data_IF_678235829470
#
_entry.id   IF_678235829470
#
_cell.length_a   1.000
_cell.length_b   1.000
_cell.length_c   1.000
_cell.angle_alpha   90.00
_cell.angle_beta   90.00
_cell.angle_gamma   90.00
#
_symmetry.space_group_name_H-M   'P 1'
#
loop_
_entity.id
_entity.type
_entity.pdbx_description
1 polymer ?
#
# COMPACT_ATOMS: atom_id res chain seq x y z
N UNK A 1 -51.46 25.55 -10.24
CA UNK A 1 -49.48 25.90 -9.77
C UNK A 1 -48.82 24.75 -8.10
N UNK A 2 -50.31 24.29 -7.21
CA UNK A 2 -49.40 23.86 -6.55
C UNK A 2 -48.94 22.42 -6.48
N UNK A 3 -49.87 21.55 -7.13
CA UNK A 3 -49.35 20.29 -7.59
C UNK A 3 -48.00 19.86 -8.05
N UNK A 4 -47.34 21.33 -9.16
CA UNK A 4 -46.32 20.96 -9.82
C UNK A 4 -44.59 20.97 -8.92
N UNK A 5 -44.99 22.74 -7.73
CA UNK A 5 -43.96 22.21 -6.63
C UNK A 5 -43.87 20.81 -5.99
N UNK A 6 -45.09 20.11 -5.89
CA UNK A 6 -44.76 19.27 -4.58
C UNK A 6 -44.28 18.05 -5.77
N UNK A 7 -44.21 18.39 -6.63
CA UNK A 7 -43.38 17.04 -7.59
C UNK A 7 -42.21 16.95 -7.95
N UNK A 8 -41.38 18.74 -7.85
CA UNK A 8 -40.02 19.25 -8.24
C UNK A 8 -39.85 18.86 -6.76
N UNK A 9 -40.01 19.42 -5.49
CA UNK A 9 -39.38 19.02 -4.01
C UNK A 9 -39.57 17.83 -3.90
N UNK A 10 -40.19 16.37 -4.65
CA UNK A 10 -40.30 15.06 -4.05
C UNK A 10 -38.94 14.35 -5.60
N UNK A 11 -38.66 15.25 -6.56
CA UNK A 11 -37.72 14.76 -6.87
C UNK A 11 -36.59 15.12 -7.10
N UNK A 12 -36.15 16.07 -6.42
CA UNK A 12 -35.05 16.82 -6.07
C UNK A 12 -34.68 16.04 -4.37
N UNK A 13 -35.59 15.49 -3.43
CA UNK A 13 -35.42 14.51 -2.43
C UNK A 13 -34.91 13.31 -3.14
N UNK A 14 -35.40 12.94 -4.18
CA UNK A 14 -34.88 11.54 -4.93
C UNK A 14 -33.65 11.43 -5.13
N UNK A 15 -33.26 12.69 -5.79
CA UNK A 15 -31.91 12.92 -6.34
C UNK A 15 -30.54 12.97 -4.97
N UNK A 16 -30.92 13.62 -4.01
CA UNK A 16 -30.21 13.52 -2.49
C UNK A 16 -29.78 12.25 -2.17
N UNK A 17 -31.27 11.36 -2.23
CA UNK A 17 -30.98 9.76 -1.82
C UNK A 17 -30.45 8.71 -2.80
N UNK A 18 -30.02 8.95 -4.09
CA UNK A 18 -28.98 8.08 -5.03
C UNK A 18 -27.78 8.69 -4.80
N UNK A 19 -27.07 9.94 -4.10
CA UNK A 19 -26.19 9.91 -4.09
C UNK A 19 -24.95 9.94 -3.14
N UNK A 20 -25.98 8.83 -2.55
CA UNK A 20 -25.10 8.32 -1.58
C UNK A 20 -24.26 6.79 -2.42
N UNK A 21 -23.60 7.20 -3.58
CA UNK A 21 -22.77 5.98 -4.04
C UNK A 21 -21.95 5.27 -2.83
N UNK A 22 -21.60 4.01 -3.22
CA UNK A 22 -20.98 2.93 -1.71
C UNK A 22 -19.68 3.70 -2.08
N UNK A 23 -19.63 3.67 -0.63
CA UNK A 23 -17.92 3.75 -0.24
C UNK A 23 -17.39 2.85 0.13
N UNK A 24 -17.38 1.90 -1.28
CA UNK A 24 -16.43 0.90 -1.27
C UNK A 24 -15.79 1.61 -2.51
N UNK A 25 -14.25 1.33 -1.67
CA UNK A 25 -13.09 2.01 -2.38
C UNK A 25 -13.23 1.49 -3.50
N UNK A 26 -12.87 1.99 -4.32
CA UNK A 26 -12.75 2.15 -5.90
C UNK A 26 -11.34 1.29 -6.06
N UNK A 27 -11.83 -0.08 -6.34
CA UNK A 27 -10.53 -0.54 -6.46
C UNK A 27 -9.53 -0.25 -7.50
N UNK A 28 -8.49 -0.15 -7.13
CA UNK A 28 -7.59 1.03 -7.99
C UNK A 28 -6.71 -0.27 -9.37
N UNK A 29 -7.24 0.03 -10.33
CA UNK A 29 -6.86 -0.94 -11.24
C UNK A 29 -5.49 -0.07 -11.76
N UNK A 30 -4.65 -1.21 -11.12
CA UNK A 30 -3.39 -1.26 -11.57
C UNK A 30 -3.35 -2.19 -12.44
N UNK A 31 -2.27 -2.16 -13.20
CA UNK A 31 -1.39 -3.10 -14.12
C UNK A 31 -0.41 -3.37 -13.70
N UNK A 32 0.12 -4.95 -13.97
CA UNK A 32 1.26 -4.95 -13.74
C UNK A 32 2.22 -4.57 -14.45
N UNK A 33 3.47 -4.43 -13.74
CA UNK A 33 4.75 -3.94 -14.84
C UNK A 33 4.95 -4.41 -15.92
N UNK A 34 5.21 -3.50 -16.81
CA UNK A 34 5.98 -4.35 -18.04
C UNK A 34 6.65 -3.01 -18.68
N UNK A 35 8.52 -4.33 -18.98
CA UNK A 35 9.27 -3.45 -19.78
C UNK A 35 8.83 -2.72 -20.75
N UNK A 36 8.09 -2.89 -21.35
CA UNK A 36 7.85 -2.72 -22.65
C UNK A 36 6.82 -1.48 -23.04
N UNK A 37 6.27 -1.12 -21.84
CA UNK A 37 5.47 0.12 -21.40
C UNK A 37 6.24 1.37 -20.61
N UNK A 38 7.79 1.20 -20.14
CA UNK A 38 8.03 2.23 -19.29
C UNK A 38 8.44 3.30 -20.50
N UNK A 39 8.37 4.27 -19.91
CA UNK A 39 8.44 5.41 -20.49
C UNK A 39 10.01 6.32 -20.97
N UNK A 40 10.74 6.38 -19.76
CA UNK A 40 12.30 6.40 -19.85
C UNK A 40 13.38 5.27 -19.81
N UNK A 41 14.13 5.04 -20.34
CA UNK A 41 15.26 4.28 -19.91
C UNK A 41 16.53 4.93 -19.16
N UNK A 42 16.54 6.37 -19.50
CA UNK A 42 17.74 7.24 -19.29
C UNK A 42 18.29 7.48 -17.67
N UNK A 43 17.09 7.57 -17.29
CA UNK A 43 17.27 7.44 -15.36
C UNK A 43 17.29 6.26 -15.11
N UNK A 44 18.00 6.34 -13.82
CA UNK A 44 18.43 4.81 -12.82
C UNK A 44 17.47 5.11 -11.69
N UNK A 45 16.36 3.99 -11.71
CA UNK A 45 15.22 3.71 -10.99
C UNK A 45 14.91 2.67 -10.67
N UNK A 46 14.14 2.67 -9.40
CA UNK A 46 13.80 1.14 -8.60
C UNK A 46 12.46 1.54 -8.54
N UNK A 47 12.16 0.61 -8.84
CA UNK A 47 10.54 0.27 -8.71
C UNK A 47 10.24 -1.67 -7.69
N UNK A 48 9.48 -1.49 -7.10
CA UNK A 48 8.47 -2.68 -6.47
C UNK A 48 7.31 -2.82 -6.59
N UNK A 49 6.64 -3.95 -7.07
CA UNK A 49 5.32 -4.11 -7.11
C UNK A 49 4.88 -5.84 -6.45
N UNK A 50 4.39 -5.87 -5.53
CA UNK A 50 4.21 -7.00 -5.22
C UNK A 50 1.76 -6.86 -4.78
N UNK A 51 1.81 -7.67 -5.58
CA UNK A 51 0.13 -7.57 -5.60
C UNK A 51 -0.73 -9.42 -5.37
N UNK A 52 -1.22 -9.54 -4.57
CA UNK A 52 -2.23 -10.69 -4.06
C UNK A 52 -3.88 -10.50 -3.87
N UNK A 53 -4.14 -10.90 -4.72
CA UNK A 53 -5.79 -10.40 -4.34
C UNK A 53 -6.35 -12.22 -4.66
N UNK A 54 -7.16 -12.47 -3.09
CA UNK A 54 -8.04 -13.39 -2.82
C UNK A 54 -8.73 -13.71 -3.47
N UNK A 55 -9.45 -12.76 -4.28
CA UNK A 55 -10.70 -12.98 -5.31
C UNK A 55 -11.03 -12.26 -6.63
N UNK A 56 -10.15 -11.85 -6.86
CA UNK A 56 -9.98 -11.36 -8.56
C UNK A 56 -9.94 -12.34 -9.44
N UNK A 57 -10.34 -12.99 -10.11
CA UNK A 57 -10.46 -14.00 -11.08
C UNK A 57 -9.64 -13.84 -12.92
N UNK A 58 -10.12 -12.43 -12.91
CA UNK A 58 -10.25 -11.94 -14.23
C UNK A 58 -8.58 -11.51 -14.47
N UNK A 59 -7.79 -10.82 -13.70
CA UNK A 59 -6.56 -10.51 -13.79
C UNK A 59 -5.57 -11.54 -13.09
N UNK A 60 -3.91 -11.53 -12.89
CA UNK A 60 -3.10 -12.12 -12.38
C UNK A 60 -3.36 -10.95 -10.71
N UNK A 61 -3.80 -12.70 -10.26
CA UNK A 61 -4.07 -12.31 -8.51
C UNK A 61 -2.93 -12.61 -7.53
N UNK A 62 -1.59 -13.16 -8.26
CA UNK A 62 -0.60 -13.40 -7.34
C UNK A 62 1.11 -13.14 -8.08
N UNK A 63 0.99 -11.70 -7.80
CA UNK A 63 2.48 -11.23 -8.73
C UNK A 63 3.65 -10.58 -8.26
N UNK A 64 5.00 -10.68 -7.67
CA UNK A 64 6.08 -9.72 -7.42
C UNK A 64 6.79 -9.40 -7.89
N UNK A 65 7.27 -8.16 -8.34
CA UNK A 65 8.18 -7.96 -9.57
C UNK A 65 9.36 -6.69 -8.92
N UNK A 66 10.81 -6.84 -8.96
CA UNK A 66 11.23 -5.66 -8.67
C UNK A 66 12.46 -5.53 -10.31
N UNK A 67 11.79 -4.34 -10.48
CA UNK A 67 12.39 -3.97 -11.75
C UNK A 67 13.19 -2.62 -11.30
N UNK A 68 14.45 -2.81 -12.00
CA UNK A 68 15.53 -1.65 -11.88
C UNK A 68 16.39 -1.14 -13.47
N UNK A 69 16.00 0.26 -13.23
CA UNK A 69 16.90 0.49 -14.84
C UNK A 69 18.47 1.01 -13.86
N UNK A 70 19.29 0.35 -14.69
CA UNK A 70 20.81 0.98 -14.77
C UNK A 70 21.50 1.16 -15.51
N UNK A 71 22.21 2.11 -16.04
CA UNK A 71 22.89 2.71 -16.92
C UNK A 71 22.18 2.17 -18.67
N UNK A 72 20.72 2.37 -18.55
CA UNK A 72 19.81 1.86 -19.75
C UNK A 72 19.81 0.76 -20.00
N UNK A 73 19.79 -0.32 -19.44
CA UNK A 73 19.40 -1.54 -18.77
C UNK A 73 18.62 -1.93 -18.24
N UNK A 74 17.11 -2.71 -17.99
CA UNK A 74 16.51 -3.30 -17.38
C UNK A 74 16.55 -4.28 -17.43
N UNK A 75 16.46 -4.44 -15.77
CA UNK A 75 16.51 -5.70 -14.88
C UNK A 75 15.05 -6.03 -14.30
N UNK A 76 14.50 -7.19 -14.96
CA UNK A 76 12.50 -7.65 -14.84
C UNK A 76 13.03 -8.70 -14.06
N UNK A 77 12.93 -8.93 -12.76
CA UNK A 77 12.62 -10.01 -12.23
C UNK A 77 11.04 -9.98 -11.15
N UNK A 78 10.56 -11.20 -11.78
CA UNK A 78 9.63 -11.86 -11.06
C UNK A 78 9.18 -12.92 -10.24
N UNK A 79 8.31 -13.29 -9.13
CA UNK A 79 8.15 -14.19 -8.92
C UNK A 79 6.54 -14.30 -9.02
N UNK A 80 5.46 -15.51 -9.13
CA UNK A 80 4.60 -15.93 -9.35
C UNK A 80 3.98 -15.48 -11.05
N UNK A 81 5.20 -15.36 -11.90
CA UNK A 81 5.05 -15.01 -13.15
C UNK A 81 4.32 -16.39 -13.64
N UNK A 82 3.26 -16.07 -14.19
CA UNK A 82 2.48 -16.60 -15.37
C UNK A 82 2.11 -15.76 -16.24
N UNK A 83 2.47 -16.86 -17.80
CA UNK A 83 2.32 -16.53 -19.17
C UNK A 83 1.15 -16.30 -19.33
N UNK A 84 0.55 -15.20 -19.77
CA UNK A 84 -1.22 -14.41 -20.16
C UNK A 84 -1.62 -15.62 -21.71
N UNK A 85 -0.53 -16.19 -22.18
CA UNK A 85 -1.22 -16.69 -23.34
C UNK A 85 -1.59 -18.20 -23.26
N UNK A 86 -0.82 -18.75 -22.07
CA UNK A 86 -1.12 -20.04 -21.63
C UNK A 86 -2.24 -20.25 -20.41
N UNK A 87 -2.16 -19.09 -19.92
CA UNK A 87 -3.27 -19.17 -18.68
C UNK A 87 -5.11 -18.80 -19.76
N UNK A 88 -4.75 -18.37 -20.37
CA UNK A 88 -5.88 -18.00 -21.37
C UNK A 88 -6.49 -19.31 -22.73
N UNK A 89 -4.86 -20.02 -22.86
CA UNK A 89 -5.25 -21.71 -23.39
C UNK A 89 -5.85 -22.49 -22.51
N UNK A 90 -5.45 -22.65 -21.10
CA UNK A 90 -5.94 -23.50 -20.25
C UNK A 90 -7.30 -22.95 -19.74
N UNK A 91 -7.73 -22.25 -19.66
CA UNK A 91 -9.16 -21.01 -19.65
C UNK A 91 -10.34 -21.91 -20.78
N UNK A 92 -9.66 -21.90 -22.03
CA UNK A 92 -10.32 -22.36 -22.79
C UNK A 92 -10.73 -23.99 -22.77
N UNK A 93 -9.52 -24.58 -22.51
CA UNK A 93 -9.43 -25.84 -22.58
C UNK A 93 -10.59 -26.74 -20.93
N UNK A 94 -9.88 -25.73 -20.11
CA UNK A 94 -10.87 -26.33 -19.01
C UNK A 94 -12.58 -25.34 -18.99
N UNK A 95 -12.77 -24.81 -19.59
CA UNK A 95 -14.35 -24.41 -20.09
C UNK A 95 -14.82 -25.85 -21.14
N UNK A 96 -13.78 -26.19 -21.98
CA UNK A 96 -14.17 -27.05 -22.89
C UNK A 96 -14.90 -27.87 -22.19
N UNK A 97 -13.72 -28.48 -21.31
CA UNK A 97 -13.85 -29.93 -20.47
C UNK A 97 -14.68 -30.22 -18.79
N UNK A 98 -15.49 -28.60 -19.13
CA UNK A 98 -16.71 -28.30 -17.85
C UNK A 98 -16.43 -28.85 -16.39
N UNK A 99 -14.28 -28.78 -16.51
CA UNK A 99 -13.65 -28.91 -15.17
C UNK A 99 -14.04 -28.02 -14.33
N UNK A 100 -14.91 -28.14 -13.30
CA UNK A 100 -15.17 -27.54 -11.79
C UNK A 100 -13.52 -27.28 -11.29
N UNK A 101 -12.50 -25.81 -11.45
CA UNK A 101 -11.66 -25.77 -10.65
C UNK A 101 -12.43 -24.73 -9.23
N UNK A 102 -11.76 -25.37 -8.36
CA UNK A 102 -12.11 -24.30 -7.24
C UNK A 102 -11.75 -23.14 -7.16
N UNK A 103 -12.46 -22.27 -7.36
CA UNK A 103 -12.63 -20.90 -7.02
C UNK A 103 -11.74 -20.47 -8.61
N UNK A 104 -12.48 -20.61 -9.37
CA UNK A 104 -11.60 -21.14 -11.05
C UNK A 104 -10.36 -20.38 -11.24
N UNK A 105 -9.32 -20.43 -10.36
CA UNK A 105 -7.67 -19.81 -10.38
C UNK A 105 -7.07 -20.65 -11.05
N UNK A 106 -6.93 -19.62 -12.50
CA UNK A 106 -6.16 -20.33 -13.84
C UNK A 106 -4.48 -20.09 -14.30
N UNK A 107 -4.61 -19.17 -12.62
CA UNK A 107 -2.68 -18.55 -12.06
C UNK A 107 -2.24 -19.48 -11.46
N UNK A 108 -1.24 -20.74 -12.09
CA UNK A 108 -0.59 -21.89 -11.38
C UNK A 108 0.49 -21.41 -10.51
N UNK A 109 1.81 -20.49 -11.32
CA UNK A 109 2.45 -19.81 -9.97
C UNK A 109 1.92 -18.90 -9.09
N UNK A 110 2.55 -19.11 -8.35
CA UNK A 110 1.82 -18.18 -6.78
C UNK A 110 2.99 -17.49 -6.23
N UNK A 111 3.32 -16.92 -5.76
CA UNK A 111 4.14 -16.05 -4.82
C UNK A 111 4.80 -16.85 -3.97
N UNK A 112 6.05 -17.44 -3.91
CA UNK A 112 6.60 -18.24 -2.92
C UNK A 112 8.01 -17.93 -2.59
N UNK A 113 8.29 -17.08 -2.72
CA UNK A 113 9.74 -15.70 -2.13
C UNK A 113 11.18 -16.24 -3.41
N UNK A 114 10.74 -16.66 -4.30
CA UNK A 114 11.48 -17.45 -4.93
C UNK A 114 11.08 -16.85 -6.60
N UNK A 115 12.10 -15.99 -7.49
CA UNK A 115 11.59 -15.40 -8.65
C UNK A 115 12.12 -16.63 -9.62
N UNK A 116 10.78 -16.60 -10.37
CA UNK A 116 10.40 -18.13 -11.56
C UNK A 116 10.58 -17.48 -13.02
N UNK A 117 10.64 -15.85 -12.93
CA UNK A 117 10.69 -15.05 -14.36
C UNK A 117 12.15 -14.48 -13.99
N UNK A 118 12.84 -14.32 -15.17
CA UNK A 118 13.90 -12.98 -15.60
C UNK A 118 14.17 -12.03 -16.94
N UNK A 119 14.07 -11.60 -17.30
CA UNK A 119 13.87 -10.59 -18.48
C UNK A 119 14.88 -8.91 -18.45
N UNK A 120 16.15 -8.78 -18.77
CA UNK A 120 17.15 -8.24 -19.20
C UNK A 120 16.86 -7.69 -20.89
N UNK A 121 16.64 -6.18 -20.88
CA UNK A 121 16.68 -5.69 -22.06
C UNK A 121 17.86 -4.26 -21.71
N UNK A 122 18.53 -3.53 -23.08
CA UNK A 122 18.83 -3.23 -23.23
C UNK A 122 18.43 -2.00 -23.99
N UNK A 123 17.26 -1.25 -23.57
CA UNK A 123 16.69 0.25 -24.34
C UNK A 123 15.05 -1.01 -24.77
N UNK A 124 14.98 -1.27 -25.66
CA UNK A 124 14.23 -2.21 -26.53
C UNK A 124 15.04 -3.71 -27.08
N UNK A 125 15.74 -3.53 -26.80
CA UNK A 125 16.85 -4.71 -27.28
C UNK A 125 16.84 -5.86 -26.44
N UNK A 126 16.15 -7.24 -26.32
CA UNK A 126 16.51 -8.12 -25.44
C UNK A 126 17.57 -8.71 -25.23
N UNK A 127 18.12 -9.04 -23.85
CA UNK A 127 19.64 -9.35 -23.81
C UNK A 127 19.55 -11.02 -23.14
N UNK A 128 18.66 -10.99 -22.48
CA UNK A 128 18.10 -11.78 -21.62
C UNK A 128 16.69 -12.52 -21.67
N UNK A 129 16.45 -13.40 -21.40
CA UNK A 129 14.66 -13.99 -21.07
C UNK A 129 14.61 -15.52 -20.42
N UNK A 130 14.27 -15.45 -19.48
CA UNK A 130 14.17 -17.05 -18.86
C UNK A 130 13.02 -16.95 -18.16
N UNK A 131 12.25 -17.89 -17.96
CA UNK A 131 11.37 -18.78 -17.55
C UNK A 131 11.19 -19.64 -16.68
N UNK A 132 12.44 -20.05 -16.17
CA UNK A 132 12.36 -21.17 -15.83
C UNK A 132 13.06 -20.63 -14.12
N UNK A 133 12.18 -21.29 -12.93
CA UNK A 133 12.73 -21.05 -11.13
C UNK A 133 13.93 -21.49 -10.78
N UNK A 134 14.61 -22.22 -11.29
CA UNK A 134 15.47 -22.99 -11.02
C UNK A 134 16.69 -22.08 -12.22
N UNK A 135 16.27 -21.55 -12.40
CA UNK A 135 17.58 -20.59 -13.54
C UNK A 135 17.36 -18.92 -12.35
N UNK A 136 16.46 -18.62 -12.75
CA UNK A 136 15.83 -17.36 -12.32
C UNK A 136 16.72 -17.44 -10.53
N UNK A 137 15.95 -18.24 -9.65
CA UNK A 137 16.25 -18.16 -8.64
C UNK A 137 17.83 -18.57 -8.18
N UNK A 138 18.42 -19.53 -9.19
CA UNK A 138 19.85 -19.78 -8.40
C UNK A 138 20.89 -18.50 -8.67
N UNK A 139 20.75 -17.99 -10.03
CA UNK A 139 21.24 -16.95 -10.46
C UNK A 139 20.88 -15.37 -10.09
N UNK A 140 19.92 -14.98 -10.21
CA UNK A 140 19.06 -13.62 -9.42
C UNK A 140 18.48 -14.06 -7.51
N UNK A 141 18.26 -14.66 -7.42
CA UNK A 141 17.36 -14.74 -6.13
C UNK A 141 18.11 -14.40 -4.75
N UNK A 142 19.11 -14.59 -4.65
CA UNK A 142 20.16 -13.43 -3.85
C UNK A 142 19.73 -12.18 -3.51
N UNK A 143 20.49 -11.59 -5.12
CA UNK A 143 20.33 -10.17 -5.44
C UNK A 143 18.81 -9.70 -5.15
N UNK A 144 17.38 -10.39 -5.62
CA UNK A 144 16.33 -10.40 -5.70
C UNK A 144 15.67 -9.70 -4.34
N UNK A 145 16.43 -10.77 -3.30
CA UNK A 145 15.52 -11.03 -2.06
C UNK A 145 16.21 -9.70 -1.10
N UNK A 146 17.46 -9.09 -1.55
CA UNK A 146 18.15 -8.41 -0.75
C UNK A 146 18.45 -7.34 -1.18
N UNK A 147 17.84 -7.05 -2.73
CA UNK A 147 17.79 -5.48 -2.89
C UNK A 147 15.62 -4.98 -2.53
N UNK A 148 14.97 -6.03 -2.43
CA UNK A 148 13.75 -5.90 -2.77
C UNK A 148 13.28 -5.58 -0.56
N UNK A 149 14.21 -6.15 0.21
CA UNK A 149 14.11 -6.25 1.45
C UNK A 149 14.92 -4.26 2.10
N UNK A 150 16.15 -4.59 1.20
CA UNK A 150 16.68 -2.93 2.05
C UNK A 150 15.96 -1.88 0.96
N UNK A 151 15.26 -1.82 -0.27
CA UNK A 151 14.54 -1.05 -0.45
C UNK A 151 13.23 -0.82 0.58
N UNK A 152 12.49 -1.64 0.34
CA UNK A 152 11.04 -1.91 1.39
C UNK A 152 11.88 -0.98 2.27
N UNK A 153 12.39 -1.39 2.99
CA UNK A 153 12.88 -0.86 4.45
C UNK A 153 13.61 0.40 4.60
N UNK A 154 14.31 1.01 3.43
CA UNK A 154 14.60 2.09 3.86
C UNK A 154 13.57 3.42 3.41
N UNK A 155 11.91 3.08 2.44
CA UNK A 155 11.04 3.82 2.71
C UNK A 155 9.70 3.66 3.64
N UNK A 156 9.93 2.13 4.41
CA UNK A 156 9.22 2.33 5.88
C UNK A 156 9.78 3.20 6.54
N UNK A 157 11.27 3.36 6.61
CA UNK A 157 12.45 4.16 8.36
C UNK A 157 11.89 5.43 7.78
N UNK A 158 12.22 5.52 6.21
CA UNK A 158 11.78 7.19 6.25
C UNK A 158 10.12 7.74 6.44
N UNK A 159 8.91 6.96 6.43
CA UNK A 159 8.01 6.67 6.47
C UNK A 159 7.54 7.06 8.18
N UNK A 160 8.32 6.14 8.58
CA UNK A 160 8.44 6.11 10.22
C UNK A 160 9.28 7.40 10.65
N UNK A 161 9.81 7.97 10.10
CA UNK A 161 10.31 9.27 11.00
C UNK A 161 9.54 10.23 10.22
N UNK A 162 8.49 10.08 9.32
CA UNK A 162 7.31 11.14 9.31
C UNK A 162 6.47 10.70 10.80
N UNK A 163 6.39 9.77 10.81
CA UNK A 163 5.40 9.79 11.76
C UNK A 163 5.78 9.91 13.17
N UNK A 164 7.33 9.65 13.61
CA UNK A 164 7.81 10.32 15.06
C UNK A 164 7.62 12.35 14.57
N UNK A 165 7.44 12.48 13.51
CA UNK A 165 7.09 13.86 13.95
C UNK A 165 5.83 14.39 12.97
N UNK A 166 4.96 13.78 13.71
CA UNK A 166 3.35 14.18 12.97
C UNK A 166 2.70 15.40 13.36
N UNK A 167 3.38 16.31 14.51
CA UNK A 167 2.65 17.72 14.36
C UNK A 167 3.63 18.48 13.58
N UNK A 168 4.27 18.13 13.11
CA UNK A 168 4.86 18.84 11.75
C UNK A 168 4.59 18.33 10.33
N UNK A 169 4.58 16.76 10.04
CA UNK A 169 4.68 15.79 9.40
C UNK A 169 3.08 16.29 9.03
N UNK A 170 2.49 16.81 7.58
CA UNK A 170 1.07 16.59 7.36
C UNK A 170 0.85 15.08 7.45
N UNK A 171 0.59 14.30 8.30
CA UNK A 171 0.18 13.19 8.36
C UNK A 171 -1.41 12.49 8.28
N UNK A 172 -2.13 12.35 7.67
CA UNK A 172 -3.25 12.19 7.65
C UNK A 172 -4.00 10.53 8.30
N UNK A 173 -5.23 10.11 8.97
CA UNK A 173 -5.77 9.35 9.27
C UNK A 173 -6.89 9.07 9.18
N UNK A 174 -7.50 8.12 8.21
CA UNK A 174 -8.99 7.98 8.46
C UNK A 174 -9.14 6.26 8.75
N UNK A 175 -10.30 6.47 9.73
CA UNK A 175 -10.94 5.47 10.27
C UNK A 175 -12.40 5.22 9.44
N UNK A 176 -12.74 4.20 9.62
CA UNK A 176 -14.05 4.08 9.21
C UNK A 176 -14.55 2.64 9.58
N UNK A 177 -15.62 2.48 10.03
CA UNK A 177 -16.25 1.38 10.16
C UNK A 177 -16.55 0.31 9.76
N UNK A 178 -16.36 -1.01 9.80
CA UNK A 178 -16.42 -1.90 8.76
C UNK A 178 -17.65 -2.82 9.42
N UNK A 179 -17.34 -3.71 10.55
CA UNK A 179 -18.36 -4.35 11.14
C UNK A 179 -18.37 -4.70 12.58
N UNK A 180 -19.46 -5.22 12.93
CA UNK A 180 -19.22 -5.47 14.43
C UNK A 180 -19.67 -6.90 14.88
N UNK A 181 -18.58 -7.27 15.54
CA UNK A 181 -17.80 -8.49 15.91
C UNK A 181 -18.63 -8.73 17.61
N UNK A 182 -19.74 -9.47 17.48
CA UNK A 182 -20.61 -9.95 19.01
C UNK A 182 -19.67 -11.12 19.16
N UNK A 183 -19.41 -11.09 20.32
CA UNK A 183 -18.86 -12.39 21.48
C UNK A 183 -19.49 -13.65 21.46
N UNK A 184 -19.31 -14.59 21.03
CA UNK A 184 -20.54 -15.75 20.93
C UNK A 184 -20.99 -15.87 22.18
N UNK A 185 -20.07 -15.64 23.32
CA UNK A 185 -20.07 -15.82 24.94
C UNK A 185 -21.34 -14.82 25.81
N UNK A 186 -20.92 -13.65 25.05
CA UNK A 186 -21.40 -12.21 25.64
C UNK A 186 -22.10 -11.48 24.71
N UNK A 187 -23.66 -11.30 24.60
CA UNK A 187 -24.32 -10.43 23.72
C UNK A 187 -23.97 -9.16 23.67
N UNK A 188 -23.16 -8.75 25.04
CA UNK A 188 -23.26 -7.23 25.04
C UNK A 188 -21.44 -6.66 24.59
N UNK A 189 -20.69 -7.96 24.37
CA UNK A 189 -19.41 -7.83 24.21
C UNK A 189 -19.31 -7.49 22.37
N UNK A 190 -19.65 -6.41 21.96
CA UNK A 190 -19.41 -6.12 20.78
C UNK A 190 -18.35 -5.42 20.68
N UNK A 191 -17.29 -6.08 19.39
CA UNK A 191 -16.29 -5.41 19.25
C UNK A 191 -16.33 -4.64 17.97
N UNK A 192 -15.76 -3.87 17.77
CA UNK A 192 -15.93 -2.75 16.38
C UNK A 192 -14.95 -2.78 15.67
N UNK A 193 -14.82 -3.21 14.12
CA UNK A 193 -14.14 -3.77 13.39
C UNK A 193 -13.88 -2.00 12.40
N UNK A 194 -12.58 -1.69 12.46
CA UNK A 194 -12.63 -0.59 11.41
C UNK A 194 -11.35 -0.45 10.57
N UNK A 195 -12.00 -0.70 9.34
CA UNK A 195 -10.70 0.11 8.46
C UNK A 195 -10.04 1.32 8.44
N UNK A 196 -8.57 1.05 8.45
CA UNK A 196 -7.65 1.97 8.90
C UNK A 196 -6.78 2.61 7.58
N UNK A 197 -6.27 4.15 7.21
CA UNK A 197 -5.34 4.18 6.45
C UNK A 197 -4.77 5.21 7.00
N UNK A 198 -3.77 5.40 6.69
CA UNK A 198 -2.47 6.80 7.06
C UNK A 198 -1.67 6.96 5.61
N UNK A 199 -1.52 8.17 5.39
CA UNK A 199 -0.82 8.91 4.51
C UNK A 199 -0.04 10.25 4.58
N UNK A 200 0.57 10.48 4.19
CA UNK A 200 2.06 11.71 4.32
C UNK A 200 2.92 11.89 3.39
N UNK A 201 2.77 13.18 3.19
CA UNK A 201 3.79 13.95 2.22
C UNK A 201 5.25 14.11 2.65
N UNK A 202 6.19 13.69 2.05
CA UNK A 202 7.59 14.00 2.50
C UNK A 202 8.21 15.48 1.64
N UNK A 203 9.07 15.82 2.08
CA UNK A 203 8.89 17.40 1.90
C UNK A 203 10.16 17.67 0.43
N UNK A 204 10.17 16.00 0.03
CA UNK A 204 10.70 15.72 -1.72
C UNK A 204 9.30 15.49 -2.50
N UNK A 205 8.17 15.81 -1.74
CA UNK A 205 7.14 15.40 -2.55
C UNK A 205 6.42 13.61 -2.53
N UNK A 206 7.71 13.20 -2.13
CA UNK A 206 7.16 11.50 -2.10
C UNK A 206 5.78 11.17 -1.09
N UNK A 207 4.73 10.85 -1.66
CA UNK A 207 3.92 10.38 -1.00
C UNK A 207 4.03 9.04 -0.80
N UNK A 208 3.40 8.71 0.86
CA UNK A 208 3.41 7.54 1.47
C UNK A 208 1.74 7.67 1.78
N UNK A 209 1.75 5.65 2.24
CA UNK A 209 0.25 5.45 2.27
C UNK A 209 0.37 3.99 2.78
N UNK A 210 -0.30 4.04 3.53
CA UNK A 210 -0.87 2.10 4.06
C UNK A 210 -1.96 2.07 4.88
N UNK A 211 -2.42 1.02 4.69
CA UNK A 211 -3.69 0.55 4.93
C UNK A 211 -3.74 -1.07 5.66
N UNK A 212 -4.60 -0.98 6.47
CA UNK A 212 -5.40 -2.37 7.32
C UNK A 212 -6.70 -2.35 6.84
N UNK A 213 -7.09 -3.24 5.89
CA UNK A 213 -8.02 -3.15 5.43
C UNK A 213 -9.15 -4.26 6.15
N UNK A 214 -8.71 -5.07 6.83
CA UNK A 214 -9.72 -5.85 7.55
C UNK A 214 -9.70 -5.57 9.01
N UNK A 215 -9.03 -4.74 9.77
CA UNK A 215 -9.27 -4.21 11.07
C UNK A 215 -8.44 -5.16 11.98
N UNK A 216 -7.51 -5.86 11.49
CA UNK A 216 -6.49 -6.69 12.59
C UNK A 216 -5.53 -6.44 13.50
N UNK A 217 -5.13 -5.24 12.80
CA UNK A 217 -4.23 -4.17 13.08
C UNK A 217 -2.68 -4.97 12.23
N UNK A 218 -2.91 -5.46 11.60
CA UNK A 218 -1.46 -5.88 10.62
C UNK A 218 -2.19 -4.57 9.19
N UNK A 219 -0.69 -4.10 8.48
CA UNK A 219 -0.61 -3.25 7.58
C UNK A 219 -0.31 -4.64 6.20
N UNK A 220 -1.47 -4.72 5.45
CA UNK A 220 -1.81 -5.26 4.17
C UNK A 220 -0.91 -4.58 2.81
N UNK A 221 -1.41 -3.28 2.95
CA UNK A 221 -1.03 -2.30 1.47
C UNK A 221 -0.22 -0.92 1.78
N UNK A 222 0.38 -1.33 1.06
CA UNK A 222 1.96 0.48 1.28
C UNK A 222 2.25 0.43 -0.03
N UNK A 223 2.04 2.00 -0.11
CA UNK A 223 2.07 2.54 -1.68
C UNK A 223 3.03 3.70 -1.09
N UNK A 224 4.05 3.76 -2.17
CA UNK A 224 5.17 5.10 -1.83
C UNK A 224 5.29 5.36 -3.94
N UNK A 225 4.87 6.98 -3.70
CA UNK A 225 4.93 7.54 -5.31
C UNK A 225 5.56 8.97 -5.28
N UNK A 226 5.80 9.09 -6.06
CA UNK A 226 6.60 10.39 -6.48
C UNK A 226 6.27 11.27 -8.04
N UNK A 227 5.23 11.85 -7.46
CA UNK A 227 4.83 13.08 -9.09
C UNK A 227 6.54 13.71 -9.29
N UNK A 228 7.17 12.60 -10.72
CA UNK A 228 8.10 13.42 -11.28
C UNK A 228 7.69 13.08 -12.59
N UNK A 229 6.73 12.53 -13.06
CA UNK A 229 6.94 12.80 -14.72
C UNK A 229 6.79 11.18 -15.03
N UNK A 230 7.98 10.46 -14.36
CA UNK A 230 8.26 9.42 -14.49
C UNK A 230 7.08 8.45 -14.57
N UNK A 231 6.86 7.44 -15.04
CA UNK A 231 5.78 6.18 -15.33
C UNK A 231 6.51 4.92 -15.88
N UNK A 232 6.15 3.46 -15.49
CA UNK A 232 6.46 2.24 -15.39
C UNK A 232 5.09 2.00 -16.74
N UNK A 233 4.35 2.32 -17.12
CA UNK A 233 3.15 2.52 -18.07
C UNK A 233 2.42 2.87 -17.64
N UNK A 234 1.61 3.29 -18.36
CA UNK A 234 0.51 4.41 -17.96
C UNK A 234 -0.69 3.16 -17.39
N UNK A 235 -0.67 3.41 -15.73
CA UNK A 235 -1.97 2.72 -14.99
C UNK A 235 -0.98 1.55 -14.04
N UNK A 236 0.35 1.68 -14.32
CA UNK A 236 1.08 0.75 -13.03
C UNK A 236 0.98 1.18 -11.63
N UNK A 237 -0.04 2.08 -11.79
CA UNK A 237 0.23 2.26 -10.25
C UNK A 237 1.18 3.03 -9.64
N UNK A 238 1.46 3.13 -7.98
CA UNK A 238 3.09 3.58 -7.67
C UNK A 238 4.15 3.84 -8.50
N UNK A 239 4.93 4.33 -8.20
CA UNK A 239 5.99 4.52 -9.23
C UNK A 239 7.39 3.81 -8.72
N UNK A 240 6.93 3.89 -7.34
CA UNK A 240 8.35 3.60 -6.27
C UNK A 240 7.85 1.74 -6.12
N UNK A 241 6.94 2.13 -4.65
CA UNK A 241 6.46 0.69 -3.95
C UNK A 241 5.08 0.76 -3.94
N UNK A 242 4.62 -0.53 -4.66
CA UNK A 242 3.15 -1.01 -4.23
C UNK A 242 3.29 -2.42 -3.65
N UNK A 243 2.74 -2.37 -2.66
CA UNK A 243 2.37 -3.72 -1.84
C UNK A 243 0.72 -3.61 -1.86
N UNK A 244 0.55 -4.58 -2.05
CA UNK A 244 -1.34 -4.61 -1.94
C UNK A 244 -2.07 -6.19 -1.65
N UNK A 245 -2.48 -6.11 -0.51
CA UNK A 245 -3.14 -7.50 0.22
C UNK A 245 -2.00 -8.34 0.64
N UNK A 246 -0.80 -7.64 1.25
CA UNK A 246 0.69 -8.40 1.35
C UNK A 246 -0.01 -10.11 2.73
N UNK A 247 0.13 -10.91 2.32
CA UNK A 247 0.04 -12.32 3.29
C UNK A 247 1.55 -12.52 3.50
N UNK A 248 2.52 -12.20 2.64
CA UNK A 248 3.77 -12.40 3.18
C UNK A 248 4.42 -11.83 4.67
N UNK A 249 4.73 -13.46 5.21
CA UNK A 249 5.35 -12.54 6.83
C UNK A 249 6.67 -12.11 7.28
N UNK A 250 8.07 -11.98 5.85
CA UNK A 250 9.19 -11.61 5.90
C UNK A 250 8.56 -9.97 5.64
N UNK A 251 7.73 -9.10 4.96
CA UNK A 251 7.07 -8.26 4.73
C UNK A 251 6.41 -7.84 5.65
N UNK A 252 5.06 -8.45 6.19
CA UNK A 252 4.30 -8.10 7.25
C UNK A 252 5.29 -7.66 8.51
N UNK A 253 7.35 -8.24 8.48
CA UNK A 253 7.37 -7.70 9.53
C UNK A 253 8.14 -6.49 9.63
N UNK A 254 7.86 -5.70 8.29
CA UNK A 254 8.15 -4.37 8.03
C UNK A 254 7.53 -3.53 7.57
N UNK A 255 6.35 -3.71 7.58
CA UNK A 255 5.24 -3.21 6.94
C UNK A 255 4.21 -3.11 7.58
N UNK A 256 4.08 -4.19 8.48
CA UNK A 256 2.34 -4.71 9.50
C UNK A 256 2.53 -3.55 10.47
N UNK A 257 3.32 -3.25 11.19
CA UNK A 257 2.57 -1.75 12.29
C UNK A 257 2.49 -0.54 11.95
N UNK A 258 2.41 -0.39 10.31
CA UNK A 258 2.90 1.41 9.67
C UNK A 258 1.43 1.72 10.08
N UNK A 259 0.21 1.11 10.23
CA UNK A 259 -0.92 1.86 10.13
C UNK A 259 -1.87 2.07 11.75
N UNK A 260 -1.21 1.32 12.55
CA UNK A 260 -0.91 1.04 14.07
C UNK A 260 -0.20 2.37 14.63
N UNK A 261 1.14 2.41 13.91
CA UNK A 261 1.96 3.14 14.17
C UNK A 261 1.76 4.58 14.32
N UNK A 262 0.31 4.73 13.10
CA UNK A 262 0.22 6.19 12.70
C UNK A 262 -0.88 6.81 13.58
N UNK A 263 -1.66 5.75 13.76
CA UNK A 263 -2.76 6.30 14.80
C UNK A 263 -3.03 6.27 16.48
N UNK A 264 -1.81 5.65 16.83
CA UNK A 264 -1.38 5.55 18.27
C UNK A 264 0.08 5.95 18.37
N UNK A 265 0.55 6.64 17.69
CA UNK A 265 2.51 6.69 17.72
C UNK A 265 3.36 6.02 17.61
N UNK A 266 4.50 6.14 17.68
CA UNK A 266 5.56 5.09 17.57
C UNK A 266 5.91 5.02 19.39
N UNK A 267 6.51 3.76 19.66
CA UNK A 267 7.66 3.46 21.13
C UNK A 267 8.35 4.42 21.23
N UNK A 268 9.07 4.50 19.58
CA UNK A 268 10.15 5.97 20.31
C UNK A 268 9.48 7.48 20.54
N UNK A 269 8.41 8.15 19.77
CA UNK A 269 7.63 8.87 20.15
C UNK A 269 7.33 9.59 21.36
N UNK A 270 6.92 8.22 22.14
CA UNK A 270 6.13 7.80 23.63
C UNK A 270 7.66 8.41 24.54
N UNK A 271 8.49 7.89 24.24
CA UNK A 271 9.61 8.18 24.81
C UNK A 271 10.48 9.23 25.31
N UNK A 272 10.80 9.87 24.13
CA UNK A 272 10.92 11.62 23.46
C UNK A 272 9.79 12.42 24.12
N UNK A 273 8.47 11.82 24.28
CA UNK A 273 7.16 12.66 24.83
C UNK A 273 7.80 12.72 26.70
N UNK A 274 8.12 11.90 27.05
CA UNK A 274 8.28 11.51 28.27
C UNK A 274 9.51 12.29 28.78
N UNK A 275 10.40 12.29 27.92
CA UNK A 275 11.72 12.68 28.12
C UNK A 275 11.72 14.47 28.14
N UNK A 276 10.83 15.08 26.98
CA UNK A 276 10.67 16.18 27.05
C UNK A 276 9.47 17.40 28.12
N UNK A 277 9.47 16.14 28.47
CA UNK A 277 7.57 16.89 29.45
C UNK A 277 8.91 17.76 30.47
N UNK A 278 8.13 18.86 30.79
CA UNK A 278 8.56 19.99 31.24
C UNK A 278 7.90 19.50 32.91
N UNK A 279 9.09 20.10 33.14
CA UNK A 279 9.29 19.51 34.69
C UNK A 279 8.47 20.73 35.71
N UNK A 280 8.30 20.13 36.80
CA UNK A 280 7.82 21.03 37.99
C UNK A 280 8.15 22.22 38.28
N UNK A 281 9.45 22.31 38.24
CA UNK A 281 10.23 23.96 38.38
C UNK A 281 9.81 24.70 37.07
N UNK A 282 10.02 24.28 35.48
CA UNK A 282 9.93 25.08 34.47
C UNK A 282 8.50 25.86 34.94
N UNK A 283 7.57 24.90 35.17
CA UNK A 283 5.78 25.46 35.56
C UNK A 283 5.67 26.10 36.45
N UNK A 284 6.44 26.15 37.75
CA UNK A 284 5.99 26.77 38.30
C UNK A 284 7.20 28.36 37.97
N UNK A 285 8.40 28.32 37.20
CA UNK A 285 8.45 29.37 37.32
C UNK A 285 7.41 30.64 36.15
N UNK A 286 6.72 29.83 35.11
CA UNK A 286 6.09 29.68 34.50
C UNK A 286 5.16 31.06 34.70
N UNK A 287 4.40 30.14 35.91
CA UNK A 287 3.03 30.70 36.61
C UNK A 287 3.69 31.78 37.82
N UNK A 288 4.66 31.74 38.26
CA UNK A 288 5.21 33.15 38.82
C UNK A 288 5.53 34.57 37.48
N UNK A 289 6.29 34.31 36.28
CA UNK A 289 5.94 35.05 35.18
C UNK A 289 4.73 35.58 34.96
N UNK A 290 3.37 34.58 34.82
CA UNK A 290 2.19 34.91 34.34
C UNK A 290 1.56 36.05 35.68
N UNK A 291 1.89 35.80 36.88
CA UNK A 291 1.07 36.42 37.95
C UNK A 291 2.22 37.60 38.77
N UNK A 292 2.94 38.42 38.19
CA UNK A 292 3.95 39.24 39.35
C UNK A 292 3.35 39.77 39.59
N UNK A 293 3.67 40.03 41.13
CA UNK A 293 2.89 40.97 42.31
C UNK A 293 3.12 42.29 41.63
N UNK A 294 2.26 42.68 42.07
CA UNK A 294 1.88 43.82 41.87
C UNK A 294 2.82 44.87 43.39
N UNK A 295 3.80 45.47 42.23
CA UNK A 295 4.69 46.27 43.18
C UNK A 295 4.10 47.90 43.83
N UNK A 296 3.21 47.80 44.55
CA UNK A 296 2.59 48.99 45.15
C UNK A 296 4.23 49.93 45.82
N UNK A 297 4.34 51.19 45.16
CA UNK A 297 5.50 51.76 45.66
C UNK A 297 5.04 51.72 47.43
N UNK A 298 6.35 51.59 48.17
CA UNK A 298 6.71 51.48 49.28
C UNK A 298 7.20 52.82 49.36
#
# INVERSE_FOLDING_TARGET
MKSIHMRVVSLSLLFLIISRGNLLARDKDYLILDVDKISSYKEDRVVYQRVERQNDQQKDNSVEILMVIKDRKVYYIADGYDNPSDVNIKKIVMDAENKYIENNDYWTNKINGKPDYVRIIYRRSELLKNTSEEFANSNFGEFYKSVRDKFIKLHVDKFRNMLKNRGESRVSVTKNLISLRVSPDNPNDVTQIFFKSASAKAGDETVYYCEDADGDGITETFMVYRNDGFNWGVGSGPNIILIYGNTDKDIETMIGKLVNEAENGTVEEEKKMFQEFPKEKDIHEMMEQMTPLDKFYE
#
